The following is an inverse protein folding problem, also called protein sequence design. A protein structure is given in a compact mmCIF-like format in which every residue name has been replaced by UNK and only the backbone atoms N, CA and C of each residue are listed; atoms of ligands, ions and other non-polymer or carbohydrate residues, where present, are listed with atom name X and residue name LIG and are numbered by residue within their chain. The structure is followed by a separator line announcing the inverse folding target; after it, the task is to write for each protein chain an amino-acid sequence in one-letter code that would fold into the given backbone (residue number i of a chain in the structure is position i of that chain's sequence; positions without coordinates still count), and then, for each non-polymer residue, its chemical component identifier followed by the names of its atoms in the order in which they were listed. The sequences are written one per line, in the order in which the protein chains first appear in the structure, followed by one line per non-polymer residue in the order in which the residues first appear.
data_IF_446796544592
#
_entry.id   IF_446796544592
#
_cell.length_a   1.000
_cell.length_b   1.000
_cell.length_c   1.000
_cell.angle_alpha   90.00
_cell.angle_beta   90.00
_cell.angle_gamma   90.00
#
_symmetry.space_group_name_H-M   'P 1'
#
loop_
_entity.id
_entity.type
_entity.pdbx_description
1 polymer ?
#
# COMPACT_ATOMS: atom_id res chain seq x y z
N UNK A 1 47.65 50.97 35.47
CA UNK A 1 47.66 49.55 35.26
C UNK A 1 46.07 49.07 35.93
N UNK A 2 45.17 48.70 34.51
CA UNK A 2 43.97 48.14 34.75
C UNK A 2 44.01 46.45 35.52
N UNK A 3 43.71 45.84 36.96
CA UNK A 3 44.06 44.94 37.03
C UNK A 3 43.15 43.71 36.03
N UNK A 4 43.67 42.71 35.91
CA UNK A 4 42.69 41.54 35.02
C UNK A 4 42.39 40.88 35.94
N UNK A 5 40.87 40.82 36.43
CA UNK A 5 40.36 39.33 36.98
C UNK A 5 40.10 38.26 36.21
N UNK A 6 40.89 37.23 36.81
CA UNK A 6 40.63 35.76 36.21
C UNK A 6 39.39 35.41 37.11
N UNK A 7 38.36 35.15 36.30
CA UNK A 7 36.74 34.69 36.65
C UNK A 7 37.05 33.10 36.43
N UNK A 8 37.18 32.06 36.92
CA UNK A 8 37.19 30.44 36.66
C UNK A 8 35.44 30.39 37.06
N UNK A 9 34.89 30.61 35.92
CA UNK A 9 33.68 30.32 35.13
C UNK A 9 33.62 28.80 35.49
N UNK A 10 32.41 28.00 36.36
CA UNK A 10 32.29 26.85 35.48
C UNK A 10 31.41 26.79 34.62
N UNK A 11 31.31 27.75 33.62
CA UNK A 11 30.41 28.27 32.34
C UNK A 11 30.97 27.11 31.26
N UNK A 12 31.89 26.76 30.94
CA UNK A 12 31.63 26.01 29.89
C UNK A 12 32.02 24.85 30.24
N UNK A 13 30.96 24.59 31.19
CA UNK A 13 30.24 23.03 31.78
C UNK A 13 29.02 22.96 30.85
N UNK A 14 28.18 23.94 30.87
CA UNK A 14 26.58 24.29 30.97
C UNK A 14 26.62 23.95 28.99
N UNK A 15 27.20 24.94 28.58
CA UNK A 15 26.70 24.35 26.81
C UNK A 15 27.27 23.17 26.69
N UNK A 16 28.08 22.40 26.94
CA UNK A 16 28.67 21.43 26.13
C UNK A 16 27.35 20.50 26.81
N UNK A 17 26.96 20.31 28.12
CA UNK A 17 25.94 19.51 28.31
C UNK A 17 24.79 20.27 27.84
N UNK A 18 24.42 21.14 27.50
CA UNK A 18 23.08 21.03 26.62
C UNK A 18 23.11 20.72 25.21
N UNK A 19 24.84 20.40 24.61
CA UNK A 19 24.65 20.21 23.50
C UNK A 19 24.47 18.77 23.48
N UNK A 20 25.06 17.71 24.08
CA UNK A 20 24.90 16.81 24.44
C UNK A 20 23.20 15.86 24.66
N UNK A 21 22.52 16.84 25.77
CA UNK A 21 21.11 16.52 25.66
C UNK A 21 20.71 17.15 24.22
N UNK A 22 21.20 17.80 23.45
CA UNK A 22 20.52 17.72 22.14
C UNK A 22 20.96 17.29 21.24
N UNK A 23 21.93 16.33 21.20
CA UNK A 23 22.03 15.48 20.39
C UNK A 23 21.59 14.06 20.93
N UNK A 24 21.16 13.99 22.18
CA UNK A 24 20.82 12.79 22.49
C UNK A 24 19.10 12.83 22.32
N UNK A 25 18.77 14.20 22.44
CA UNK A 25 17.05 13.77 21.75
C UNK A 25 17.23 14.34 20.40
N UNK A 26 18.26 14.13 19.75
CA UNK A 26 17.83 14.10 18.19
C UNK A 26 17.84 12.90 17.74
N UNK A 27 19.12 12.19 18.31
CA UNK A 27 18.92 10.76 18.05
C UNK A 27 18.09 9.94 18.41
N UNK A 28 17.31 9.78 19.26
CA UNK A 28 16.09 9.47 19.76
C UNK A 28 15.44 9.68 18.92
N UNK A 29 14.80 11.06 18.18
CA UNK A 29 13.66 11.51 17.55
C UNK A 29 13.77 10.71 16.16
N UNK A 30 15.32 10.49 15.40
CA UNK A 30 15.48 10.19 14.62
C UNK A 30 15.54 8.41 14.78
N UNK A 31 15.76 7.80 15.78
CA UNK A 31 15.20 6.38 15.84
C UNK A 31 14.24 6.00 15.86
N UNK A 32 13.36 6.66 16.35
CA UNK A 32 11.52 6.32 16.54
C UNK A 32 11.10 6.42 15.11
N UNK A 33 11.92 7.84 14.33
CA UNK A 33 11.66 7.58 12.71
C UNK A 33 12.43 6.84 11.77
N UNK A 34 13.24 6.05 12.03
CA UNK A 34 13.70 5.22 11.59
C UNK A 34 12.42 3.58 11.65
N UNK A 35 12.41 3.86 12.87
CA UNK A 35 11.11 2.50 13.12
C UNK A 35 10.05 2.61 12.90
N UNK A 36 9.52 3.88 12.70
CA UNK A 36 8.06 4.16 12.31
C UNK A 36 8.72 3.67 10.83
N UNK A 37 9.19 4.18 9.92
CA UNK A 37 9.81 4.07 8.67
C UNK A 37 9.71 2.39 8.02
N UNK A 38 10.62 1.49 9.26
CA UNK A 38 10.54 0.58 9.01
C UNK A 38 9.18 -0.60 9.32
N UNK A 39 8.50 0.07 9.98
CA UNK A 39 7.11 -0.21 10.38
C UNK A 39 5.73 -0.18 9.27
N UNK A 40 6.27 1.09 8.54
CA UNK A 40 5.21 1.69 7.27
C UNK A 40 5.84 0.60 6.38
N UNK A 41 6.66 -0.29 5.58
CA UNK A 41 7.70 -0.39 4.56
C UNK A 41 6.92 -1.89 5.14
N UNK A 42 7.03 -2.31 6.64
CA UNK A 42 6.51 -3.85 6.67
C UNK A 42 5.07 -3.92 6.20
N UNK A 43 4.35 -2.97 6.54
CA UNK A 43 2.76 -2.98 6.23
C UNK A 43 2.77 -2.23 5.09
N UNK A 44 3.73 -2.06 4.31
CA UNK A 44 3.23 -1.74 3.31
C UNK A 44 3.89 -2.87 1.98
N UNK A 45 4.46 -3.67 2.26
CA UNK A 45 4.80 -5.19 1.95
C UNK A 45 3.41 -5.80 2.26
N UNK A 46 2.84 -6.25 3.57
CA UNK A 46 1.54 -7.08 3.69
C UNK A 46 0.68 -6.36 2.78
N UNK A 47 0.18 -5.37 2.31
CA UNK A 47 -0.68 -5.13 1.64
C UNK A 47 -0.19 -5.28 0.22
N UNK A 48 0.76 -4.87 -0.46
CA UNK A 48 1.25 -5.31 -1.56
C UNK A 48 1.20 -6.89 -1.89
N UNK A 49 1.45 -7.70 -0.51
CA UNK A 49 1.43 -9.39 -0.64
C UNK A 49 -0.31 -9.69 -0.69
N UNK A 50 -1.44 -9.17 0.02
CA UNK A 50 -2.59 -9.22 0.10
C UNK A 50 -3.21 -8.76 -1.56
N UNK A 51 -3.08 -8.03 -2.27
CA UNK A 51 -2.95 -6.85 -3.36
C UNK A 51 -2.70 -8.38 -4.54
N UNK A 52 -1.69 -8.65 -4.59
CA UNK A 52 -0.69 -9.72 -5.50
C UNK A 52 -2.32 -11.07 -5.30
N UNK A 53 -2.39 -11.22 -4.10
CA UNK A 53 -2.68 -12.66 -3.53
C UNK A 53 -4.65 -12.46 -4.34
N UNK A 54 -5.04 -11.12 -4.25
CA UNK A 54 -6.27 -10.82 -4.71
C UNK A 54 -6.45 -10.70 -5.91
N UNK A 55 -4.99 -10.36 -6.56
CA UNK A 55 -5.07 -10.12 -8.19
C UNK A 55 -5.08 -12.17 -8.63
N UNK A 56 -3.90 -12.84 -8.33
CA UNK A 56 -4.34 -13.86 -8.53
C UNK A 56 -5.29 -14.81 -8.57
N UNK A 57 -6.10 -14.46 -7.56
CA UNK A 57 -7.36 -15.31 -6.62
C UNK A 57 -8.18 -14.77 -8.46
N UNK A 58 -8.37 -13.10 -8.14
CA UNK A 58 -9.26 -12.87 -9.25
C UNK A 58 -9.15 -13.53 -10.57
N UNK A 59 -7.82 -13.43 -10.87
CA UNK A 59 -7.59 -14.46 -13.03
C UNK A 59 -7.70 -15.97 -12.40
N UNK A 60 -8.14 -16.53 -11.59
CA UNK A 60 -8.71 -17.42 -11.47
C UNK A 60 -10.11 -17.33 -11.49
N UNK A 61 -10.95 -16.72 -11.25
CA UNK A 61 -12.65 -16.19 -10.92
C UNK A 61 -13.24 -16.15 -12.29
N UNK A 62 -11.85 -15.58 -13.38
CA UNK A 62 -12.52 -15.00 -14.86
C UNK A 62 -13.02 -15.85 -15.38
N UNK A 63 -13.69 -15.62 -16.91
CA UNK A 63 -14.50 -16.27 -17.78
C UNK A 63 -12.94 -16.81 -18.35
N UNK A 64 -13.47 -18.74 -18.93
CA UNK A 64 -12.29 -18.90 -19.59
C UNK A 64 -13.78 -19.53 -20.62
N UNK A 65 -12.39 -20.08 -21.83
CA UNK A 65 -13.40 -20.24 -23.39
C UNK A 65 -12.93 -22.00 -23.00
N UNK A 66 -13.95 -23.07 -23.40
CA UNK A 66 -13.50 -24.70 -23.06
C UNK A 66 -13.33 -24.73 -24.69
N UNK A 67 -12.32 -24.75 -25.32
CA UNK A 67 -11.64 -25.56 -26.54
C UNK A 67 -11.74 -26.69 -26.73
N UNK A 68 -11.76 -27.82 -25.69
CA UNK A 68 -12.05 -28.87 -26.16
C UNK A 68 -12.24 -29.91 -24.88
N UNK A 69 -13.06 -30.93 -25.01
CA UNK A 69 -13.35 -31.80 -23.84
C UNK A 69 -12.79 -33.40 -23.96
N UNK A 70 -11.99 -33.56 -23.36
CA UNK A 70 -11.40 -35.24 -24.00
C UNK A 70 -12.03 -35.86 -22.58
N UNK A 71 -12.29 -37.64 -23.11
CA UNK A 71 -12.53 -38.53 -21.59
C UNK A 71 -12.09 -38.30 -20.55
N UNK A 72 -12.75 -39.02 -19.85
CA UNK A 72 -12.36 -38.86 -18.15
C UNK A 72 -12.61 -37.39 -17.63
N UNK A 73 -13.46 -36.68 -17.60
CA UNK A 73 -13.66 -35.49 -16.77
C UNK A 73 -12.40 -34.60 -17.20
N UNK A 74 -11.75 -34.40 -18.21
CA UNK A 74 -10.51 -33.42 -18.83
C UNK A 74 -10.91 -32.41 -19.76
N UNK A 75 -10.93 -30.98 -19.31
CA UNK A 75 -11.22 -30.16 -20.23
C UNK A 75 -9.75 -28.87 -20.63
N UNK A 76 -9.76 -29.15 -21.64
CA UNK A 76 -9.29 -27.68 -21.72
C UNK A 76 -9.86 -26.10 -22.23
N UNK A 77 -9.03 -25.15 -21.19
CA UNK A 77 -9.46 -23.52 -21.12
C UNK A 77 -8.50 -23.11 -21.71
N UNK A 78 -9.24 -22.53 -22.68
CA UNK A 78 -8.36 -20.97 -23.19
C UNK A 78 -8.61 -19.73 -22.74
N UNK A 79 -7.54 -18.54 -22.36
CA UNK A 79 -7.88 -17.30 -21.75
C UNK A 79 -7.71 -16.38 -23.10
N UNK A 80 -8.58 -15.96 -22.98
CA UNK A 80 -9.34 -14.72 -23.94
C UNK A 80 -8.39 -14.31 -24.53
N UNK A 81 -7.75 -13.50 -23.62
CA UNK A 81 -7.16 -12.06 -23.05
C UNK A 81 -5.37 -12.91 -23.36
N UNK A 82 -5.30 -13.88 -23.17
CA UNK A 82 -3.40 -14.37 -22.88
C UNK A 82 -3.31 -15.19 -24.28
N UNK A 83 -4.44 -15.44 -24.85
CA UNK A 83 -4.33 -17.08 -25.39
C UNK A 83 -4.24 -18.70 -25.11
N UNK A 84 -3.79 -18.39 -23.80
CA UNK A 84 -3.20 -19.71 -23.12
C UNK A 84 -4.23 -20.64 -23.09
N UNK A 85 -3.56 -21.87 -22.78
CA UNK A 85 -4.51 -22.97 -23.05
C UNK A 85 -3.85 -24.23 -21.72
N UNK A 86 -4.30 -24.57 -21.01
CA UNK A 86 -4.26 -25.24 -19.94
C UNK A 86 -4.97 -26.18 -19.39
N UNK A 87 -5.05 -27.58 -18.90
CA UNK A 87 -5.87 -28.94 -18.70
C UNK A 87 -6.41 -28.47 -17.36
N UNK A 88 -7.69 -28.71 -17.00
CA UNK A 88 -8.41 -29.10 -15.79
C UNK A 88 -9.04 -30.36 -15.85
N UNK A 89 -9.55 -30.84 -14.13
CA UNK A 89 -10.68 -31.36 -14.10
C UNK A 89 -11.71 -31.13 -14.37
N UNK A 90 -12.78 -31.63 -15.44
CA UNK A 90 -14.35 -31.07 -15.68
C UNK A 90 -14.97 -30.28 -14.14
N UNK A 91 -14.84 -31.32 -13.22
CA UNK A 91 -15.27 -31.06 -11.81
C UNK A 91 -15.58 -29.80 -11.32
N UNK A 92 -13.77 -29.02 -11.30
CA UNK A 92 -13.44 -27.88 -10.39
C UNK A 92 -13.85 -26.61 -11.68
N UNK A 93 -14.64 -27.48 -12.87
CA UNK A 93 -15.09 -26.15 -13.44
C UNK A 93 -16.84 -25.37 -12.62
N UNK A 94 -17.06 -24.36 -12.73
CA UNK A 94 -17.89 -23.31 -12.55
C UNK A 94 -18.68 -23.26 -13.44
N UNK A 95 -19.59 -22.97 -14.30
CA UNK A 95 -20.17 -22.39 -15.53
C UNK A 95 -20.24 -20.74 -14.84
N UNK A 96 -19.88 -19.97 -16.20
CA UNK A 96 -19.91 -18.44 -15.72
C UNK A 96 -21.11 -18.11 -16.80
N UNK A 97 -21.75 -17.39 -15.29
CA UNK A 97 -22.92 -16.56 -15.95
C UNK A 97 -22.64 -14.84 -16.34
N UNK A 98 -22.82 -14.69 -17.78
CA UNK A 98 -22.48 -13.31 -17.54
C UNK A 98 -23.79 -12.36 -17.18
N UNK A 99 -23.25 -11.72 -15.73
CA UNK A 99 -24.26 -10.99 -15.59
C UNK A 99 -25.03 -9.62 -16.27
N UNK A 100 -26.01 -9.01 -16.30
CA UNK A 100 -26.63 -7.90 -17.08
C UNK A 100 -25.69 -7.04 -17.24
N UNK A 101 -25.07 -6.72 -18.24
CA UNK A 101 -24.68 -5.64 -18.32
C UNK A 101 -25.15 -4.27 -17.95
N UNK A 102 -24.70 -3.89 -17.14
CA UNK A 102 -25.11 -2.63 -17.12
C UNK A 102 -25.14 -1.60 -18.19
N UNK A 103 -26.76 -1.94 -18.74
CA UNK A 103 -27.02 -0.61 -19.72
C UNK A 103 -26.14 0.79 -19.51
N UNK A 104 -25.75 1.26 -20.80
CA UNK A 104 -24.82 2.58 -20.35
C UNK A 104 -25.29 3.79 -19.84
N UNK A 105 -26.46 3.80 -19.93
CA UNK A 105 -27.41 4.95 -18.97
C UNK A 105 -27.25 4.85 -17.38
N UNK A 106 -27.14 3.98 -17.01
CA UNK A 106 -27.17 3.46 -15.57
C UNK A 106 -26.23 3.55 -14.31
N UNK A 107 -25.07 4.47 -15.05
CA UNK A 107 -23.96 4.71 -13.70
C UNK A 107 -24.78 5.76 -13.54
N UNK A 108 -25.08 5.97 -12.04
CA UNK A 108 -25.55 7.12 -11.41
C UNK A 108 -23.96 7.92 -10.65
N UNK A 109 -23.50 8.43 -11.55
CA UNK A 109 -21.99 8.99 -11.10
C UNK A 109 -21.90 10.10 -9.92
N UNK A 110 -21.46 9.32 -8.64
CA UNK A 110 -21.58 10.57 -7.54
C UNK A 110 -20.63 11.22 -7.83
N UNK A 111 -21.14 12.53 -8.22
CA UNK A 111 -19.95 13.73 -8.40
C UNK A 111 -19.74 14.14 -6.61
N UNK A 112 -18.65 13.79 -6.73
CA UNK A 112 -17.69 14.08 -5.35
C UNK A 112 -17.45 15.65 -5.47
N UNK A 113 -18.63 16.76 -5.10
CA UNK A 113 -18.60 18.10 -5.05
C UNK A 113 -17.23 18.55 -4.05
N UNK A 114 -15.98 19.15 -4.63
CA UNK A 114 -15.35 19.51 -3.66
C UNK A 114 -15.86 20.17 -2.61
N UNK A 115 -15.56 20.51 -1.16
CA UNK A 115 -15.96 21.52 0.16
C UNK A 115 -15.26 23.01 -0.54
N UNK A 116 -16.06 24.02 -0.50
CA UNK A 116 -15.93 25.13 -1.20
C UNK A 116 -15.15 25.19 0.30
N UNK A 117 -13.90 26.10 0.68
CA UNK A 117 -13.97 26.50 1.90
C UNK A 117 -14.09 27.78 2.39
N UNK A 118 -15.12 27.61 3.85
CA UNK A 118 -15.65 28.52 4.12
C UNK A 118 -14.89 30.14 4.04
N UNK A 119 -15.59 30.97 3.51
CA UNK A 119 -14.64 32.17 3.33
C UNK A 119 -15.20 33.08 5.02
N UNK A 120 -14.21 32.47 6.43
CA UNK A 120 -13.95 33.32 7.27
C UNK A 120 -13.23 34.31 7.04
N UNK A 121 -13.51 35.73 6.95
CA UNK A 121 -13.06 36.96 7.00
C UNK A 121 -13.72 37.54 8.08
N UNK A 122 -12.70 38.27 8.77
CA UNK A 122 -12.00 38.11 9.79
C UNK A 122 -12.93 38.40 11.14
#
# INVERSE_FOLDING_TARGET
MSPYRIVFGKACHLPVEIEDRAYWVVKQCNLDYDQAGTQRQFQLQDLDELRLEAYENSRIYKPFVITNVFPYDVVELKDEDTSNTFQVNGHQIKLYHEGPTPIVGDMETISLMEPTPSDDTP
#
